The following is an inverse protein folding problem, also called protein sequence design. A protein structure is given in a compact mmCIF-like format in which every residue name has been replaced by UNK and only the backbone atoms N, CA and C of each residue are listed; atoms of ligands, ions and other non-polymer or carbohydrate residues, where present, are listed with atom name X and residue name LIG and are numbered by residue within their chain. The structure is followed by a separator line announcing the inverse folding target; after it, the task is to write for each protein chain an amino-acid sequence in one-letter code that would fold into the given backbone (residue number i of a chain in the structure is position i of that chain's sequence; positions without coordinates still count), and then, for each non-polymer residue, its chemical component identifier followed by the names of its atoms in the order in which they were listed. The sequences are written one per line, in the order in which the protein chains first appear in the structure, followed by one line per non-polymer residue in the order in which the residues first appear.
data_IF_636461227855
#
_entry.id   IF_636461227855
#
_cell.length_a   1.000
_cell.length_b   1.000
_cell.length_c   1.000
_cell.angle_alpha   90.00
_cell.angle_beta   90.00
_cell.angle_gamma   90.00
#
_symmetry.space_group_name_H-M   'P 1'
#
loop_
_entity.id
_entity.type
_entity.pdbx_description
1 polymer ?
#
# COMPACT_ATOMS: atom_id res chain seq x y z
N UNK A 1 19.95 -62.90 7.16
CA UNK A 1 20.16 -61.96 7.93
C UNK A 1 18.95 -61.11 7.91
N UNK A 2 18.43 -60.22 9.24
CA UNK A 2 17.40 -59.49 9.24
C UNK A 2 17.91 -58.19 8.24
N UNK A 3 16.96 -57.54 7.22
CA UNK A 3 16.82 -56.74 6.75
C UNK A 3 16.25 -55.47 7.11
N UNK A 4 17.54 -54.65 7.30
CA UNK A 4 17.88 -53.48 8.04
C UNK A 4 16.65 -52.25 7.86
N UNK A 5 15.80 -52.03 8.22
CA UNK A 5 14.62 -51.16 7.99
C UNK A 5 15.00 -50.11 7.86
N UNK A 6 14.60 -49.20 7.01
CA UNK A 6 14.58 -47.90 6.50
C UNK A 6 14.50 -46.99 7.92
N UNK A 7 15.09 -45.61 8.17
CA UNK A 7 15.12 -45.00 9.13
C UNK A 7 13.44 -44.33 9.21
N UNK A 8 13.34 -43.96 10.35
CA UNK A 8 11.79 -43.30 10.54
C UNK A 8 10.27 -44.66 10.45
N UNK A 9 10.12 -45.69 9.89
CA UNK A 9 8.79 -46.41 9.88
C UNK A 9 8.37 -46.92 11.14
N UNK A 10 8.94 -46.47 11.81
CA UNK A 10 8.59 -47.12 13.54
C UNK A 10 8.79 -48.93 13.77
N UNK A 11 8.62 -49.41 15.17
CA UNK A 11 8.21 -50.66 15.83
C UNK A 11 6.97 -51.03 15.76
N UNK A 12 6.10 -52.35 15.53
CA UNK A 12 4.57 -52.42 15.96
C UNK A 12 5.49 -54.02 16.69
N UNK A 13 5.14 -53.98 18.18
CA UNK A 13 5.41 -55.61 19.01
C UNK A 13 4.23 -55.77 19.61
N UNK A 14 3.68 -56.86 20.25
CA UNK A 14 3.11 -57.34 21.14
C UNK A 14 3.54 -57.20 22.45
N UNK A 15 3.21 -56.60 23.21
CA UNK A 15 3.19 -55.94 24.68
C UNK A 15 2.80 -57.54 25.76
N UNK A 16 3.51 -58.08 26.76
CA UNK A 16 2.98 -59.42 27.79
C UNK A 16 1.63 -59.41 28.46
N UNK A 17 1.10 -57.77 28.52
CA UNK A 17 -0.58 -58.06 28.73
C UNK A 17 -1.16 -57.73 27.34
N UNK A 18 -0.87 -58.64 26.21
CA UNK A 18 -1.89 -58.60 25.52
C UNK A 18 -2.25 -57.57 24.30
N UNK A 19 -1.82 -56.32 24.44
CA UNK A 19 -2.39 -54.93 23.83
C UNK A 19 -0.63 -55.34 22.35
N UNK A 20 -0.62 -54.36 21.51
CA UNK A 20 0.41 -54.24 20.58
C UNK A 20 0.80 -52.83 20.97
N UNK A 21 1.95 -52.39 20.89
CA UNK A 21 2.35 -51.32 21.01
C UNK A 21 3.40 -50.86 19.73
N UNK A 22 3.30 -49.77 18.97
CA UNK A 22 3.89 -48.92 18.28
C UNK A 22 4.82 -47.96 18.62
N UNK A 23 6.48 -48.12 18.30
CA UNK A 23 7.46 -46.98 18.72
C UNK A 23 7.70 -46.10 17.25
N UNK A 24 7.31 -45.28 17.53
CA UNK A 24 8.49 -43.90 16.48
C UNK A 24 9.31 -43.30 17.61
N UNK A 25 10.32 -42.61 16.17
CA UNK A 25 11.36 -41.46 17.11
C UNK A 25 10.64 -40.16 16.42
N UNK A 26 10.38 -39.69 17.77
CA UNK A 26 9.48 -38.23 17.21
C UNK A 26 10.77 -36.94 17.15
N UNK A 27 12.03 -37.44 17.32
CA UNK A 27 13.03 -36.53 16.78
C UNK A 27 14.40 -36.74 17.42
N UNK A 28 15.58 -35.74 17.77
CA UNK A 28 16.72 -36.57 17.75
C UNK A 28 16.79 -34.75 19.23
N UNK A 29 16.91 -35.20 20.28
CA UNK A 29 17.24 -34.07 21.71
C UNK A 29 18.52 -33.66 21.32
N UNK A 30 17.92 -32.23 21.08
CA UNK A 30 19.04 -30.94 20.30
C UNK A 30 20.36 -30.96 21.84
N UNK A 31 19.90 -31.07 23.04
CA UNK A 31 21.28 -30.94 24.33
C UNK A 31 21.87 -32.03 24.15
N UNK A 32 21.60 -33.65 23.95
CA UNK A 32 22.09 -34.80 24.36
C UNK A 32 22.13 -35.87 22.84
N UNK A 33 21.95 -35.65 22.05
CA UNK A 33 21.82 -36.31 20.58
C UNK A 33 20.99 -37.26 20.06
N UNK A 34 20.23 -37.55 21.64
CA UNK A 34 19.58 -38.79 21.84
C UNK A 34 18.57 -38.94 21.27
N UNK A 35 17.73 -40.11 20.45
CA UNK A 35 16.83 -40.31 19.92
C UNK A 35 15.73 -40.30 20.65
N UNK A 36 14.83 -39.60 20.50
CA UNK A 36 13.60 -39.58 21.51
C UNK A 36 12.68 -40.19 21.29
N UNK A 37 12.01 -41.78 21.75
CA UNK A 37 11.01 -42.56 20.96
C UNK A 37 9.69 -42.50 22.22
N UNK A 38 8.65 -42.59 21.35
CA UNK A 38 6.85 -42.43 21.71
C UNK A 38 6.84 -43.46 21.12
N UNK A 39 5.47 -44.06 22.23
CA UNK A 39 4.90 -45.26 22.00
C UNK A 39 3.30 -45.12 21.77
N UNK A 40 2.41 -45.42 21.21
CA UNK A 40 1.21 -45.52 21.22
C UNK A 40 0.28 -47.20 21.45
N UNK A 41 -0.58 -47.51 21.55
CA UNK A 41 -1.18 -48.78 22.13
C UNK A 41 -2.37 -49.06 21.73
N UNK A 42 -2.64 -50.14 21.27
CA UNK A 42 -3.72 -50.45 20.97
C UNK A 42 -4.50 -51.95 21.13
N UNK A 43 -5.52 -52.35 20.72
CA UNK A 43 -5.92 -54.19 21.19
C UNK A 43 -5.66 -54.80 19.86
N UNK A 44 -5.60 -54.16 19.02
CA UNK A 44 -5.26 -54.91 17.63
C UNK A 44 -4.14 -54.86 17.02
N UNK A 45 -3.53 -55.05 15.94
CA UNK A 45 -2.40 -54.64 15.39
C UNK A 45 -2.59 -53.88 14.34
N UNK A 46 -3.61 -53.42 13.85
CA UNK A 46 -3.91 -52.97 12.71
C UNK A 46 -4.71 -51.80 13.30
N UNK A 47 -5.18 -51.19 14.58
CA UNK A 47 -5.89 -50.05 15.18
C UNK A 47 -4.35 -49.48 15.83
N UNK A 48 -3.34 -50.36 16.02
CA UNK A 48 -1.70 -50.26 16.45
C UNK A 48 -1.32 -49.23 15.28
N UNK A 49 -1.55 -50.26 14.33
CA UNK A 49 -0.88 -49.07 12.87
C UNK A 49 -1.49 -47.71 12.54
N UNK A 50 -2.71 -47.77 12.68
CA UNK A 50 -3.09 -46.35 12.46
C UNK A 50 -3.11 -45.44 13.29
N UNK A 51 -2.83 -45.85 14.63
CA UNK A 51 -2.43 -44.52 15.40
C UNK A 51 -1.01 -44.53 15.40
N UNK A 52 -0.11 -45.18 14.89
CA UNK A 52 0.90 -45.15 14.88
C UNK A 52 1.41 -44.25 13.44
N UNK A 53 0.58 -44.40 12.31
CA UNK A 53 0.83 -43.58 10.78
C UNK A 53 0.19 -42.40 11.12
N UNK A 54 -0.76 -42.30 12.36
CA UNK A 54 -1.58 -40.58 12.65
C UNK A 54 -0.25 -39.96 13.41
N UNK A 55 0.30 -40.93 14.72
CA UNK A 55 0.87 -40.26 15.41
C UNK A 55 2.43 -39.80 14.40
N UNK A 56 2.75 -40.14 13.79
CA UNK A 56 3.86 -40.03 13.04
C UNK A 56 3.56 -38.71 12.08
N UNK A 57 2.45 -38.98 11.54
CA UNK A 57 1.97 -37.88 10.34
C UNK A 57 1.93 -36.34 11.28
N UNK A 58 1.47 -36.41 12.58
CA UNK A 58 1.29 -35.60 13.57
C UNK A 58 2.36 -34.94 13.67
N UNK A 59 3.47 -35.30 14.13
CA UNK A 59 4.53 -35.34 14.75
C UNK A 59 6.25 -34.87 13.60
N UNK A 60 5.84 -35.60 12.31
CA UNK A 60 6.78 -35.18 11.89
C UNK A 60 7.46 -33.73 11.54
N UNK A 61 8.36 -33.07 11.71
CA UNK A 61 9.18 -31.96 11.63
C UNK A 61 8.36 -31.10 12.26
N UNK A 62 8.38 -31.63 13.74
CA UNK A 62 8.41 -31.06 14.74
C UNK A 62 9.82 -30.86 15.68
N UNK A 63 10.89 -29.42 15.05
CA UNK A 63 12.26 -29.37 16.15
C UNK A 63 11.48 -29.34 17.37
N UNK A 64 11.74 -30.33 18.38
CA UNK A 64 11.63 -30.43 19.74
C UNK A 64 12.68 -29.93 20.43
N UNK A 65 13.23 -28.48 20.39
CA UNK A 65 13.11 -27.69 21.20
C UNK A 65 12.19 -26.29 21.66
N UNK A 66 10.97 -26.95 20.59
CA UNK A 66 10.13 -25.40 20.84
C UNK A 66 9.13 -26.22 21.52
N UNK A 67 9.25 -27.08 22.85
CA UNK A 67 8.05 -27.32 23.79
C UNK A 67 7.97 -26.60 24.62
N UNK A 68 7.98 -25.06 24.18
CA UNK A 68 7.92 -23.90 24.95
C UNK A 68 6.47 -23.61 25.16
N UNK A 69 5.45 -23.90 26.19
CA UNK A 69 4.71 -23.37 26.41
C UNK A 69 3.91 -21.47 26.05
N UNK A 70 4.55 -21.28 25.18
CA UNK A 70 4.33 -20.18 24.45
C UNK A 70 3.42 -18.96 24.66
N UNK A 71 3.31 -18.46 25.39
CA UNK A 71 2.39 -16.78 25.23
C UNK A 71 2.04 -16.30 24.64
N UNK A 72 0.58 -15.88 23.97
CA UNK A 72 0.61 -14.85 22.61
C UNK A 72 1.83 -14.15 22.50
N UNK A 73 2.17 -13.42 23.64
CA UNK A 73 3.35 -12.30 23.89
C UNK A 73 4.47 -12.61 23.19
N UNK A 74 4.94 -14.02 23.71
CA UNK A 74 6.21 -14.50 23.84
C UNK A 74 6.55 -15.13 22.08
N UNK A 75 5.37 -15.89 21.72
CA UNK A 75 5.28 -16.56 20.10
C UNK A 75 5.28 -14.66 19.22
N UNK A 76 3.93 -13.82 19.57
CA UNK A 76 4.11 -12.62 18.41
C UNK A 76 5.43 -11.89 18.05
N UNK A 77 5.95 -11.94 19.68
CA UNK A 77 7.72 -11.23 19.55
C UNK A 77 8.61 -12.11 18.85
N UNK A 78 8.53 -13.64 18.71
CA UNK A 78 9.27 -14.30 18.45
C UNK A 78 9.08 -14.19 16.63
N UNK A 79 7.61 -14.58 16.40
CA UNK A 79 7.57 -14.33 15.36
C UNK A 79 7.55 -13.07 13.88
N UNK A 80 7.53 -11.90 15.00
CA UNK A 80 8.22 -10.98 14.33
C UNK A 80 9.59 -10.61 13.89
N UNK A 81 10.21 -10.57 15.18
CA UNK A 81 12.00 -10.60 15.21
C UNK A 81 12.15 -11.91 13.82
N UNK A 82 11.76 -12.80 13.84
CA UNK A 82 12.43 -14.02 12.93
C UNK A 82 11.72 -14.08 11.63
N UNK A 83 10.69 -14.16 11.29
CA UNK A 83 10.00 -13.78 10.18
C UNK A 83 9.55 -13.07 9.24
N UNK A 84 8.99 -11.90 10.33
CA UNK A 84 8.06 -10.82 9.78
C UNK A 84 9.44 -9.79 9.42
N UNK A 85 10.00 -8.83 10.24
CA UNK A 85 10.74 -8.06 10.23
C UNK A 85 11.84 -8.41 9.83
N UNK A 86 12.72 -9.03 8.96
CA UNK A 86 13.56 -9.55 7.99
C UNK A 86 13.23 -9.29 6.61
N UNK A 87 11.97 -9.62 6.37
CA UNK A 87 11.26 -9.60 4.95
C UNK A 87 10.50 -8.04 4.61
N UNK A 88 10.04 -7.52 5.52
CA UNK A 88 8.95 -6.11 5.69
C UNK A 88 10.30 -4.83 5.54
N UNK A 89 9.40 -3.99 4.98
CA UNK A 89 10.00 -2.31 5.41
C UNK A 89 10.08 -1.88 6.13
N UNK A 90 11.22 -0.67 6.69
CA UNK A 90 10.93 -0.22 8.66
C UNK A 90 9.91 0.07 8.56
N UNK A 91 9.20 1.03 7.95
CA UNK A 91 7.64 1.83 8.80
C UNK A 91 6.63 0.25 8.80
N UNK A 92 6.79 -0.64 7.83
CA UNK A 92 5.83 -1.65 8.37
C UNK A 92 6.03 -2.30 9.61
N UNK A 93 7.09 -2.66 9.58
CA UNK A 93 7.93 -3.49 11.03
C UNK A 93 7.60 -2.28 12.07
N UNK A 94 7.80 -1.11 12.07
CA UNK A 94 7.04 -0.29 13.23
C UNK A 94 5.79 -0.62 13.63
N UNK A 95 5.10 -0.73 12.14
CA UNK A 95 3.47 -0.65 12.41
C UNK A 95 3.33 -2.08 13.33
N UNK A 96 3.76 -3.18 12.69
CA UNK A 96 3.45 -4.42 12.88
C UNK A 96 3.85 -4.32 14.36
N UNK A 97 5.43 -4.01 15.38
CA UNK A 97 5.19 -4.09 16.63
C UNK A 97 4.53 -2.94 17.35
N UNK A 98 4.01 -1.87 17.03
CA UNK A 98 3.27 -1.05 17.74
C UNK A 98 1.90 -1.73 18.11
N UNK A 99 1.35 -2.60 16.93
CA UNK A 99 0.14 -3.34 16.97
C UNK A 99 0.27 -4.33 17.97
N UNK A 100 1.45 -5.55 18.13
CA UNK A 100 2.56 -6.36 18.96
C UNK A 100 2.02 -5.61 20.23
N UNK A 101 2.90 -4.90 20.61
CA UNK A 101 3.13 -4.31 21.57
C UNK A 101 2.14 -3.45 22.39
N UNK A 102 1.02 -2.97 21.59
CA UNK A 102 0.22 -1.77 22.19
C UNK A 102 -1.51 -2.47 22.30
N UNK A 103 -1.51 -3.55 21.54
CA UNK A 103 -3.21 -3.67 21.05
C UNK A 103 -3.31 -5.46 21.57
N UNK A 104 -2.30 -6.24 21.19
CA UNK A 104 -2.50 -7.78 21.33
C UNK A 104 -1.43 -8.05 22.62
N UNK A 105 -0.32 -7.86 23.10
CA UNK A 105 0.21 -8.41 24.08
C UNK A 105 -0.70 -7.39 25.64
N UNK A 106 -1.33 -6.38 25.32
CA UNK A 106 -1.70 -5.78 26.64
C UNK A 106 -2.95 -6.65 26.41
N UNK A 107 -3.88 -7.14 25.86
CA UNK A 107 -5.05 -7.67 25.75
C UNK A 107 -5.03 -9.08 25.97
N UNK A 108 -4.31 -9.82 24.93
CA UNK A 108 -4.28 -11.48 25.51
C UNK A 108 -2.94 -12.10 25.20
N UNK A 109 -2.10 -11.29 25.76
CA UNK A 109 -0.63 -11.21 26.03
C UNK A 109 -0.02 -12.38 26.89
N UNK A 110 -0.89 -13.04 27.86
CA UNK A 110 -0.39 -14.11 28.46
C UNK A 110 -1.30 -15.26 28.46
N UNK A 111 -2.29 -14.91 27.66
CA UNK A 111 -2.79 -16.42 26.98
C UNK A 111 -2.00 -17.10 26.49
N UNK A 112 -1.95 -18.83 27.08
CA UNK A 112 -1.09 -19.75 26.25
C UNK A 112 -1.61 -19.72 25.10
N UNK A 113 -0.67 -20.05 23.86
CA UNK A 113 -0.88 -20.50 22.32
C UNK A 113 -2.43 -21.49 22.37
N UNK A 114 -1.86 -23.09 23.24
CA UNK A 114 -3.03 -23.48 23.14
C UNK A 114 -4.12 -23.62 23.56
N UNK A 115 -4.55 -22.52 24.34
CA UNK A 115 -5.21 -22.11 25.08
C UNK A 115 -6.48 -21.32 24.71
N UNK A 116 -5.69 -20.17 23.34
CA UNK A 116 -5.95 -19.04 22.88
C UNK A 116 -7.24 -19.54 22.22
N UNK A 117 -8.77 -18.98 22.43
CA UNK A 117 -9.77 -19.50 21.72
C UNK A 117 -10.36 -18.28 20.50
N UNK A 118 -11.23 -18.63 19.88
CA UNK A 118 -11.28 -17.17 18.73
C UNK A 118 -12.46 -16.50 19.85
N UNK A 119 -12.98 -16.79 21.01
CA UNK A 119 -14.04 -15.88 22.09
C UNK A 119 -12.71 -14.86 22.37
N UNK A 120 -11.60 -15.43 22.69
CA UNK A 120 -10.97 -14.33 23.25
C UNK A 120 -10.38 -12.98 22.55
N UNK A 121 -10.30 -13.38 21.55
CA UNK A 121 -9.79 -12.62 20.43
C UNK A 121 -11.06 -11.75 19.52
N UNK A 122 -12.19 -12.42 20.05
CA UNK A 122 -12.95 -11.65 19.38
C UNK A 122 -13.84 -10.44 20.76
N UNK A 123 -13.39 -10.83 21.54
CA UNK A 123 -13.57 -9.50 22.77
C UNK A 123 -12.34 -8.76 22.68
N UNK A 124 -11.31 -9.43 22.59
CA UNK A 124 -10.32 -8.23 22.19
C UNK A 124 -10.65 -7.35 21.28
N UNK A 125 -11.09 -7.65 19.76
CA UNK A 125 -11.99 -6.54 19.09
C UNK A 125 -12.78 -6.08 19.23
N UNK A 126 -13.72 -6.25 20.17
CA UNK A 126 -14.71 -5.53 20.64
C UNK A 126 -14.61 -4.74 22.03
N UNK A 127 -13.39 -5.08 22.75
CA UNK A 127 -12.77 -3.98 23.91
C UNK A 127 -11.77 -2.82 22.86
N UNK A 128 -10.74 -3.55 21.89
CA UNK A 128 -10.60 -2.31 21.21
C UNK A 128 -11.24 -1.46 20.53
N UNK A 129 -12.45 -1.58 19.81
CA UNK A 129 -13.41 -0.66 19.39
C UNK A 129 -13.61 0.24 20.35
N UNK A 130 -14.11 -0.02 21.74
CA UNK A 130 -14.85 0.28 22.54
C UNK A 130 -13.83 1.77 23.48
N UNK A 131 -12.80 1.01 23.42
CA UNK A 131 -11.71 1.55 24.64
C UNK A 131 -10.29 0.85 24.60
N UNK A 132 -10.17 1.13 22.89
CA UNK A 132 -8.56 0.81 22.40
C UNK A 132 -7.71 1.37 22.25
N UNK A 133 -8.08 3.11 22.51
CA UNK A 133 -7.01 3.67 21.62
C UNK A 133 -5.83 4.35 22.67
N UNK A 134 -4.87 3.87 22.10
CA UNK A 134 -3.57 4.18 22.77
C UNK A 134 -3.46 5.82 23.42
N UNK A 135 -3.30 5.87 24.27
CA UNK A 135 -3.47 7.58 24.92
C UNK A 135 -2.04 7.90 24.86
N UNK A 136 -2.02 8.75 23.58
CA UNK A 136 -0.23 9.24 23.89
C UNK A 136 -0.18 10.57 24.31
N UNK A 137 -1.37 11.40 24.88
CA UNK A 137 -1.29 12.88 24.68
C UNK A 137 -2.45 13.06 26.13
N UNK A 138 -2.27 13.62 27.33
CA UNK A 138 -3.26 13.48 28.42
C UNK A 138 -4.66 14.16 27.59
N UNK A 139 -4.96 14.84 26.58
CA UNK A 139 -6.54 14.77 26.20
C UNK A 139 -7.05 13.86 25.62
N UNK A 140 -8.12 13.49 26.45
CA UNK A 140 -8.99 12.61 26.68
C UNK A 140 -9.70 12.40 25.02
N UNK A 141 -9.15 12.23 23.76
CA UNK A 141 -10.14 12.04 22.35
C UNK A 141 -10.91 10.55 22.67
N UNK A 142 -12.21 10.28 21.89
CA UNK A 142 -13.22 9.60 21.98
C UNK A 142 -12.05 7.96 21.89
N UNK A 143 -12.58 7.27 23.13
CA UNK A 143 -11.72 5.92 23.05
C UNK A 143 -11.86 5.05 22.21
N UNK A 144 -12.46 5.03 20.87
CA UNK A 144 -12.98 4.15 20.07
C UNK A 144 -11.89 4.15 18.90
N UNK A 145 -11.14 2.78 18.61
CA UNK A 145 -10.55 2.46 17.37
C UNK A 145 -11.33 2.51 16.13
N UNK A 146 -10.92 3.03 14.93
CA UNK A 146 -11.79 2.62 13.67
C UNK A 146 -11.72 0.92 13.53
N UNK A 147 -12.55 0.46 12.36
CA UNK A 147 -12.72 -0.72 12.16
C UNK A 147 -11.53 -1.33 11.23
N UNK A 148 -11.27 -0.14 10.52
CA UNK A 148 -9.61 -0.17 10.02
C UNK A 148 -8.88 -0.50 10.86
N UNK A 149 -8.63 0.03 12.10
CA UNK A 149 -7.63 -0.67 12.63
C UNK A 149 -7.81 -2.14 13.51
N UNK A 150 -8.71 -2.22 13.83
CA UNK A 150 -9.16 -3.52 14.29
C UNK A 150 -8.76 -4.64 13.09
N UNK A 151 -9.17 -4.24 11.75
CA UNK A 151 -8.55 -5.50 10.78
C UNK A 151 -6.79 -5.03 11.27
N UNK A 152 -6.59 -4.35 10.98
CA UNK A 152 -4.58 -4.18 11.41
C UNK A 152 -4.31 -5.23 12.22
N UNK A 153 -4.87 -5.02 13.30
CA UNK A 153 -4.97 -5.88 14.16
C UNK A 153 -4.84 -7.66 14.23
N UNK A 154 -6.07 -7.86 13.51
CA UNK A 154 -6.92 -9.16 13.00
C UNK A 154 -5.49 -9.54 11.85
N UNK A 155 -4.99 -9.21 11.16
CA UNK A 155 -3.46 -9.02 10.11
C UNK A 155 -2.46 -9.47 10.70
N UNK A 156 -2.62 -8.65 11.28
CA UNK A 156 -1.36 -9.20 12.11
C UNK A 156 -1.16 -10.51 13.22
N UNK A 157 -1.83 -10.76 14.29
CA UNK A 157 -1.86 -11.50 14.48
C UNK A 157 -2.51 -13.06 13.87
N UNK A 158 -3.37 -13.02 13.28
CA UNK A 158 -3.30 -14.02 12.32
C UNK A 158 -2.22 -14.26 11.29
N UNK A 159 -1.78 -13.80 10.78
CA UNK A 159 -0.70 -13.88 9.90
C UNK A 159 0.87 -14.46 10.87
N UNK A 160 0.81 -14.12 12.21
CA UNK A 160 1.24 -14.76 13.37
C UNK A 160 1.21 -16.32 13.71
N UNK A 161 -0.46 -16.40 13.62
CA UNK A 161 -1.11 -17.67 14.16
C UNK A 161 -0.79 -18.94 13.27
N UNK A 162 -1.03 -18.08 11.92
CA UNK A 162 -0.70 -19.17 10.76
C UNK A 162 0.55 -19.59 10.68
N UNK A 163 1.71 -18.82 10.61
CA UNK A 163 3.21 -19.66 11.07
C UNK A 163 3.15 -20.43 12.12
N UNK A 164 2.56 -20.07 13.32
CA UNK A 164 2.35 -21.23 14.59
C UNK A 164 1.69 -22.56 14.15
N UNK A 165 0.79 -22.62 13.19
CA UNK A 165 0.37 -23.69 12.70
C UNK A 165 0.82 -24.24 12.28
N UNK A 166 2.02 -23.36 10.80
CA UNK A 166 3.23 -23.97 9.99
C UNK A 166 4.19 -24.78 10.96
N UNK A 167 4.27 -24.22 12.17
CA UNK A 167 5.37 -24.65 13.03
C UNK A 167 4.84 -25.96 13.99
N UNK A 168 3.87 -26.68 13.85
CA UNK A 168 2.65 -26.96 14.52
C UNK A 168 2.83 -26.60 15.86
N UNK A 169 2.81 -25.60 16.71
CA UNK A 169 2.69 -25.19 17.95
C UNK A 169 1.19 -25.44 17.99
N UNK A 170 0.45 -25.15 17.27
CA UNK A 170 -1.04 -24.85 17.69
C UNK A 170 -1.80 -26.22 16.38
N UNK A 171 -3.02 -26.43 16.40
CA UNK A 171 -3.39 -27.30 15.45
C UNK A 171 -3.90 -26.63 14.39
N UNK A 172 -4.68 -25.41 14.56
CA UNK A 172 -5.75 -24.00 13.62
C UNK A 172 -5.24 -22.80 14.04
N UNK A 173 -5.49 -21.74 13.38
CA UNK A 173 -5.60 -20.29 13.76
C UNK A 173 -7.03 -19.87 14.28
N UNK A 174 -7.05 -20.05 15.66
CA UNK A 174 -8.26 -18.81 16.20
C UNK A 174 -8.61 -17.81 15.22
N UNK A 175 -7.76 -17.07 14.89
CA UNK A 175 -8.45 -15.78 14.09
C UNK A 175 -9.28 -15.69 12.65
N UNK A 176 -9.17 -16.99 12.54
CA UNK A 176 -10.10 -17.61 10.89
C UNK A 176 -12.09 -17.86 11.41
N UNK A 177 -11.93 -17.91 12.48
CA UNK A 177 -13.45 -17.68 13.38
C UNK A 177 -13.79 -16.64 14.31
N UNK A 178 -12.93 -15.54 13.65
CA UNK A 178 -13.53 -14.08 13.67
C UNK A 178 -14.10 -13.22 12.97
N UNK A 179 -15.36 -12.73 13.81
CA UNK A 179 -15.67 -11.45 13.02
C UNK A 179 -15.05 -9.85 12.55
N UNK A 180 -14.77 -9.98 11.74
CA UNK A 180 -14.17 -8.84 11.89
C UNK A 180 -14.71 -7.09 10.94
N UNK A 181 -14.37 -6.20 11.59
CA UNK A 181 -15.44 -5.08 11.18
C UNK A 181 -15.26 -4.49 9.43
N UNK A 182 -16.59 -4.29 9.09
CA UNK A 182 -16.46 -4.30 7.59
C UNK A 182 -15.96 -2.90 6.89
N UNK A 183 -15.23 -3.01 5.65
CA UNK A 183 -14.44 -2.05 5.26
C UNK A 183 -15.20 -0.96 5.05
N UNK A 184 -15.15 0.10 5.89
CA UNK A 184 -15.94 1.46 6.01
C UNK A 184 -14.87 2.00 4.23
N UNK A 185 -15.70 2.47 3.22
CA UNK A 185 -15.84 3.23 2.46
C UNK A 185 -15.57 4.57 2.74
N UNK A 186 -14.69 5.57 2.42
CA UNK A 186 -14.98 6.91 2.98
C UNK A 186 -15.38 7.82 1.51
N UNK A 187 -15.91 8.45 1.31
CA UNK A 187 -16.23 9.08 0.28
C UNK A 187 -14.96 10.29 0.23
N UNK A 188 -14.23 10.25 -1.00
CA UNK A 188 -13.12 11.18 -0.88
C UNK A 188 -13.48 12.83 -1.14
N UNK A 189 -12.50 13.52 -0.37
CA UNK A 189 -12.71 14.64 -0.59
C UNK A 189 -11.63 15.71 -1.04
N UNK A 190 -12.47 16.47 -2.14
CA UNK A 190 -11.39 16.77 -2.74
C UNK A 190 -11.80 18.71 -3.00
N UNK A 191 -10.78 19.28 -2.99
CA UNK A 191 -10.77 20.92 -2.83
C UNK A 191 -11.95 21.18 -4.59
N UNK A 192 -12.84 21.72 -3.93
CA UNK A 192 -13.90 22.25 -4.58
C UNK A 192 -13.63 23.13 -6.03
N UNK A 193 -13.50 22.70 -7.48
CA UNK A 193 -13.02 23.40 -8.40
C UNK A 193 -13.15 25.20 -8.71
N UNK A 194 -14.34 25.92 -7.64
CA UNK A 194 -14.36 27.30 -7.55
C UNK A 194 -13.28 27.84 -6.69
N UNK A 195 -13.22 27.29 -5.96
CA UNK A 195 -11.90 27.09 -4.72
C UNK A 195 -10.37 27.11 -4.77
N UNK A 196 -10.62 26.23 -5.91
CA UNK A 196 -8.87 26.25 -6.47
C UNK A 196 -8.09 27.48 -6.81
N UNK A 197 -8.78 28.68 -7.38
CA UNK A 197 -8.03 29.42 -7.35
C UNK A 197 -7.77 30.50 -6.30
N UNK A 198 -8.54 30.59 -5.27
CA UNK A 198 -8.09 31.31 -4.16
C UNK A 198 -7.14 29.98 -3.16
N UNK A 199 -7.62 28.83 -3.54
CA UNK A 199 -6.50 27.99 -2.03
C UNK A 199 -4.89 28.16 -2.94
N UNK A 200 -4.76 28.22 -4.92
CA UNK A 200 -3.42 28.84 -5.21
C UNK A 200 -3.10 29.76 -4.53
N UNK A 201 -3.57 31.20 -4.39
CA UNK A 201 -3.22 32.56 -3.90
C UNK A 201 -2.76 32.94 -2.55
N UNK A 202 -3.77 31.60 -2.43
CA UNK A 202 -3.21 31.53 -0.33
C UNK A 202 -1.85 30.81 -0.07
N UNK A 203 -1.36 29.62 -1.17
CA UNK A 203 -0.45 28.93 -1.39
C UNK A 203 0.91 30.22 -1.89
N UNK A 204 0.34 31.19 -2.47
CA UNK A 204 1.32 31.87 -3.29
C UNK A 204 2.12 33.20 -2.06
N UNK A 205 0.91 33.77 -1.54
CA UNK A 205 0.77 34.48 0.18
C UNK A 205 1.86 33.93 0.78
N UNK A 206 1.71 32.62 0.95
CA UNK A 206 2.23 32.06 2.09
C UNK A 206 4.09 31.28 1.49
N UNK A 207 4.18 31.43 -0.20
CA UNK A 207 6.26 31.01 -0.27
C UNK A 207 5.87 29.65 -0.42
N UNK A 208 4.88 29.11 -0.54
CA UNK A 208 4.70 27.56 -0.92
C UNK A 208 3.96 27.25 -2.42
N UNK A 209 3.68 27.77 -3.15
CA UNK A 209 3.26 28.15 -4.39
C UNK A 209 3.39 27.33 -5.27
N UNK A 210 4.98 26.73 -5.54
CA UNK A 210 5.51 25.99 -6.63
C UNK A 210 5.20 24.06 -6.19
N UNK A 211 5.62 24.22 -4.74
CA UNK A 211 5.08 22.50 -4.50
C UNK A 211 3.49 21.97 -4.55
N UNK A 212 2.84 23.35 -4.41
CA UNK A 212 1.05 22.76 -4.17
C UNK A 212 0.53 22.85 -5.33
N UNK A 213 0.97 23.81 -6.19
CA UNK A 213 0.76 23.42 -7.55
C UNK A 213 1.17 22.35 -8.52
N UNK A 214 2.56 22.02 -8.12
CA UNK A 214 3.28 20.90 -9.03
C UNK A 214 2.23 19.63 -8.72
N UNK A 215 2.25 19.40 -7.29
CA UNK A 215 1.05 18.20 -6.60
C UNK A 215 -0.26 18.42 -7.34
N UNK A 216 -1.12 19.57 -7.48
CA UNK A 216 -2.65 19.83 -8.30
C UNK A 216 -2.58 19.79 -9.74
N UNK A 217 -1.11 19.56 -9.98
CA UNK A 217 -0.97 19.65 -11.71
C UNK A 217 -0.41 18.20 -12.23
N UNK A 218 0.58 17.53 -11.10
CA UNK A 218 0.86 16.36 -11.61
C UNK A 218 0.49 15.23 -10.88
N UNK A 219 -0.24 15.20 -9.70
CA UNK A 219 -0.62 14.17 -8.62
C UNK A 219 0.47 13.29 -7.90
N UNK A 220 1.61 13.69 -7.98
CA UNK A 220 2.94 13.16 -6.97
C UNK A 220 2.25 12.73 -5.45
N UNK A 221 3.05 11.54 -5.24
CA UNK A 221 2.91 11.05 -3.35
C UNK A 221 3.59 12.04 -2.53
N UNK A 222 3.02 12.59 -1.90
CA UNK A 222 3.69 13.92 -0.67
C UNK A 222 5.01 13.25 -0.83
N UNK A 223 5.50 12.20 -0.61
CA UNK A 223 7.08 11.37 -0.48
C UNK A 223 7.94 11.84 -1.58
N UNK A 224 7.10 11.40 -2.38
CA UNK A 224 8.21 11.72 -4.06
C UNK A 224 8.01 12.82 -4.28
N UNK A 225 7.25 13.85 -4.14
CA UNK A 225 7.44 15.17 -4.05
C UNK A 225 7.86 15.69 -3.42
N UNK A 226 8.25 15.85 -2.32
CA UNK A 226 9.20 16.28 -1.00
C UNK A 226 10.92 15.79 -1.65
N UNK A 227 10.82 14.52 -2.64
CA UNK A 227 12.33 14.24 -2.62
C UNK A 227 12.79 14.47 -3.92
N UNK A 228 12.34 15.70 -4.81
CA UNK A 228 12.76 15.90 -6.31
C UNK A 228 13.73 16.93 -5.94
N UNK A 229 15.00 16.73 -7.01
CA UNK A 229 16.10 17.72 -7.40
C UNK A 229 15.63 18.38 -8.33
N UNK A 230 16.39 19.16 -8.80
CA UNK A 230 17.11 19.94 -9.89
C UNK A 230 16.75 18.91 -11.23
N UNK A 231 17.62 18.32 -11.04
CA UNK A 231 18.26 17.15 -11.82
C UNK A 231 16.99 16.25 -12.45
N UNK A 232 16.25 15.90 -11.67
CA UNK A 232 14.66 15.51 -12.10
C UNK A 232 13.94 16.01 -12.96
N UNK A 233 14.32 17.42 -13.15
CA UNK A 233 13.38 17.99 -14.04
C UNK A 233 14.14 18.18 -15.55
N UNK A 234 13.67 17.56 -16.45
CA UNK A 234 14.15 18.39 -17.79
C UNK A 234 13.04 19.07 -18.43
N UNK A 235 14.07 20.32 -18.15
CA UNK A 235 12.85 21.67 -18.68
C UNK A 235 12.86 21.88 -20.13
N UNK A 236 13.54 21.57 -20.72
CA UNK A 236 13.33 21.84 -22.44
C UNK A 236 12.52 20.93 -22.98
N UNK A 237 12.21 19.61 -22.46
CA UNK A 237 11.23 18.07 -22.90
C UNK A 237 9.61 18.51 -21.92
N UNK A 238 10.06 19.30 -20.85
CA UNK A 238 8.86 19.80 -19.77
C UNK A 238 8.61 18.21 -19.05
N UNK A 239 9.49 17.55 -18.92
CA UNK A 239 9.13 15.72 -18.53
C UNK A 239 10.47 15.91 -16.93
N UNK A 240 9.33 15.83 -15.67
CA UNK A 240 9.80 15.20 -14.44
C UNK A 240 9.63 14.01 -14.38
N UNK A 241 11.14 13.11 -14.08
CA UNK A 241 11.59 11.87 -13.50
C UNK A 241 11.23 11.48 -12.24
N UNK A 242 10.22 10.48 -11.73
CA UNK A 242 10.15 10.88 -10.14
C UNK A 242 11.11 9.17 -10.38
N UNK A 243 11.64 8.89 -9.12
CA UNK A 243 12.46 7.78 -9.10
C UNK A 243 12.61 7.50 -7.30
N UNK A 244 12.47 8.80 -6.34
CA UNK A 244 12.64 7.89 -4.96
C UNK A 244 11.65 9.00 -4.46
N UNK A 245 11.70 8.96 -3.37
CA UNK A 245 10.60 9.57 -1.98
C UNK A 245 11.90 9.51 -0.61
N UNK A 246 10.52 10.61 0.12
CA UNK A 246 11.67 11.06 1.29
C UNK A 246 10.24 10.22 2.51
N UNK A 247 11.02 9.82 3.20
CA UNK A 247 10.18 8.73 4.19
C UNK A 247 10.65 9.05 5.56
N UNK A 248 10.27 9.13 6.64
CA UNK A 248 10.42 9.68 8.34
C UNK A 248 10.91 7.71 8.58
N UNK A 249 12.05 7.71 9.42
CA UNK A 249 12.15 6.19 9.73
C UNK A 249 13.23 7.15 10.95
N UNK A 250 12.70 5.93 12.11
CA UNK A 250 13.11 6.40 13.31
C UNK A 250 13.51 7.98 13.77
N UNK A 251 12.78 8.81 13.41
CA UNK A 251 12.94 10.31 13.49
C UNK A 251 13.47 11.01 12.53
N UNK A 252 13.85 10.19 11.69
CA UNK A 252 15.06 10.64 10.43
C UNK A 252 14.42 10.67 9.41
N UNK A 253 14.60 11.51 8.07
CA UNK A 253 14.18 11.98 7.01
C UNK A 253 15.51 11.43 5.98
N UNK A 254 14.86 10.39 5.14
CA UNK A 254 15.62 9.41 4.67
C UNK A 254 14.72 9.16 3.40
N UNK A 255 15.60 9.35 2.10
CA UNK A 255 15.01 9.60 1.04
C UNK A 255 15.56 7.81 0.35
N UNK A 256 14.33 7.06 -0.31
CA UNK A 256 13.99 6.14 -0.35
C UNK A 256 13.61 5.53 -1.47
N UNK A 257 13.84 4.34 -2.10
CA UNK A 257 13.48 3.57 -3.45
C UNK A 257 11.87 4.04 -3.07
N UNK A 258 10.80 3.89 -4.22
CA UNK A 258 9.84 3.85 -4.38
C UNK A 258 9.21 2.34 -3.88
N UNK A 259 7.68 2.09 -3.43
CA UNK A 259 7.60 0.69 -3.03
C UNK A 259 6.91 -0.13 -4.70
N UNK A 260 7.30 -0.28 -5.27
CA UNK A 260 6.66 -0.08 -6.51
C UNK A 260 7.42 -0.14 -8.06
N UNK A 261 8.04 -0.87 -8.95
CA UNK A 261 8.69 -0.56 -10.30
C UNK A 261 7.55 0.75 -11.06
N UNK A 262 6.37 0.54 -10.81
CA UNK A 262 5.32 1.44 -11.38
C UNK A 262 5.21 2.80 -11.03
N UNK A 263 6.07 3.30 -9.53
CA UNK A 263 6.03 4.08 -9.40
C UNK A 263 7.26 5.13 -9.68
N UNK A 264 8.12 4.40 -10.42
CA UNK A 264 9.47 5.22 -11.04
C UNK A 264 8.61 5.33 -12.32
N UNK A 265 8.27 6.75 -12.83
CA UNK A 265 7.30 6.96 -13.88
C UNK A 265 8.09 8.56 -14.75
N UNK A 266 8.13 9.15 -15.50
CA UNK A 266 8.23 9.87 -16.44
C UNK A 266 7.09 10.81 -16.62
N UNK A 267 6.60 12.26 -15.42
CA UNK A 267 5.55 12.82 -16.06
C UNK A 267 5.85 14.21 -16.39
N UNK A 268 4.71 13.99 -17.82
CA UNK A 268 5.04 15.14 -18.48
C UNK A 268 4.46 16.52 -17.64
N UNK A 269 4.68 17.64 -17.61
CA UNK A 269 4.30 19.21 -17.12
C UNK A 269 3.99 20.39 -18.19
N UNK A 270 2.82 21.17 -17.63
CA UNK A 270 2.42 21.89 -18.80
C UNK A 270 3.87 23.02 -18.48
N UNK A 271 3.55 24.06 -19.22
CA UNK A 271 4.76 25.16 -19.24
C UNK A 271 4.54 25.42 -18.21
N UNK A 272 3.55 26.22 -18.06
CA UNK A 272 3.21 27.21 -16.37
C UNK A 272 3.87 26.13 -15.25
N UNK A 273 3.87 25.17 -15.25
CA UNK A 273 4.36 24.66 -14.83
C UNK A 273 5.56 24.95 -14.32
N UNK A 274 6.36 24.43 -15.38
CA UNK A 274 7.98 24.40 -15.86
C UNK A 274 8.29 26.14 -15.23
N UNK A 275 7.94 26.96 -16.08
CA UNK A 275 8.02 28.49 -15.70
C UNK A 275 7.40 28.80 -14.09
N UNK A 276 6.65 28.39 -13.62
CA UNK A 276 6.87 28.76 -12.12
C UNK A 276 7.82 27.63 -10.92
N UNK A 277 8.38 26.43 -11.24
CA UNK A 277 9.59 26.07 -11.01
C UNK A 277 10.79 26.77 -11.59
N UNK A 278 10.80 27.39 -12.42
CA UNK A 278 11.75 28.37 -12.76
C UNK A 278 12.33 29.23 -12.21
N UNK A 279 11.37 29.74 -11.56
CA UNK A 279 11.28 30.48 -10.86
C UNK A 279 11.64 30.30 -9.05
N UNK A 280 11.20 29.54 -8.52
CA UNK A 280 11.39 28.58 -7.51
C UNK A 280 13.08 28.63 -7.64
N UNK A 281 13.43 28.05 -8.58
CA UNK A 281 15.07 27.56 -8.61
C UNK A 281 15.87 29.16 -8.44
N UNK A 282 15.82 30.00 -8.90
CA UNK A 282 16.07 31.32 -8.95
C UNK A 282 16.26 31.69 -7.63
N UNK A 283 15.65 31.34 -6.64
CA UNK A 283 15.50 31.79 -5.19
C UNK A 283 16.32 31.60 -4.48
N UNK A 284 17.16 29.77 -4.68
CA UNK A 284 17.94 29.16 -4.32
C UNK A 284 18.56 28.30 -5.29
N UNK A 285 19.71 28.76 -6.40
CA UNK A 285 20.26 28.54 -7.57
C UNK A 285 21.16 27.32 -7.14
N UNK A 286 21.70 27.09 -5.76
CA UNK A 286 22.69 26.47 -5.56
C UNK A 286 22.30 24.90 -4.40
N UNK A 287 20.96 25.31 -4.25
CA UNK A 287 20.26 24.23 -3.77
C UNK A 287 20.13 23.01 -4.75
N UNK A 288 20.34 21.80 -4.47
CA UNK A 288 19.52 20.41 -5.86
C UNK A 288 18.80 20.26 -5.16
N UNK A 289 18.19 20.74 -4.34
CA UNK A 289 16.42 19.85 -3.90
C UNK A 289 15.52 21.05 -4.32
N UNK A 290 14.82 20.63 -5.09
CA UNK A 290 14.12 21.37 -5.90
C UNK A 290 12.62 22.05 -4.72
N UNK A 291 12.72 21.40 -3.93
CA UNK A 291 11.71 22.45 -2.32
C UNK A 291 12.72 22.21 -1.35
N UNK A 292 13.33 23.20 -1.25
CA UNK A 292 14.22 23.14 0.02
C UNK A 292 13.36 23.59 1.43
N UNK A 293 13.51 22.95 2.58
CA UNK A 293 13.07 23.37 3.66
C UNK A 293 13.55 24.81 4.14
N UNK A 294 12.85 26.03 4.06
CA UNK A 294 12.80 27.25 4.73
C UNK A 294 13.91 27.27 5.78
N UNK A 295 13.68 26.17 6.75
CA UNK A 295 13.93 26.16 8.23
C UNK A 295 15.57 25.52 8.35
N UNK A 296 16.09 24.33 7.47
CA UNK A 296 17.42 23.80 7.76
C UNK A 296 17.73 23.73 6.11
N UNK A 297 17.66 24.11 5.05
CA UNK A 297 17.81 24.31 3.60
C UNK A 297 17.64 22.41 2.94
N UNK A 298 17.35 21.38 3.68
CA UNK A 298 17.21 20.15 3.36
C UNK A 298 15.71 20.11 3.08
N UNK A 299 15.75 18.46 3.05
CA UNK A 299 14.33 18.19 2.47
C UNK A 299 13.09 18.47 3.96
N UNK A 300 12.08 18.82 3.04
CA UNK A 300 10.61 19.29 4.40
C UNK A 300 10.33 17.64 5.11
N UNK A 301 9.68 18.18 6.37
CA UNK A 301 9.11 16.74 6.82
C UNK A 301 7.85 17.02 6.16
N UNK A 302 7.22 15.95 6.02
CA UNK A 302 5.53 15.51 5.43
C UNK A 302 4.84 15.78 6.15
N UNK A 303 4.74 15.87 7.64
CA UNK A 303 4.37 16.78 8.31
C UNK A 303 3.70 18.28 8.28
N UNK A 304 5.00 18.68 8.32
CA UNK A 304 5.07 20.07 8.26
C UNK A 304 4.09 20.55 6.89
N UNK A 305 4.38 19.59 5.79
CA UNK A 305 3.62 20.24 4.84
C UNK A 305 2.02 20.06 5.02
N UNK A 306 1.57 18.68 5.91
CA UNK A 306 0.17 18.44 6.05
C UNK A 306 -0.61 19.57 6.90
N UNK A 307 1.00 19.88 8.14
CA UNK A 307 0.02 21.21 8.74
C UNK A 307 -0.36 22.44 7.80
N UNK A 308 0.53 22.59 6.44
CA UNK A 308 0.77 24.07 5.56
C UNK A 308 -0.80 24.07 5.08
N UNK A 309 -1.11 22.63 4.76
CA UNK A 309 -1.84 22.57 3.65
C UNK A 309 -3.32 22.75 4.83
N UNK A 310 -3.32 22.57 6.02
CA UNK A 310 -4.69 22.82 6.35
C UNK A 310 -4.51 24.42 6.97
N UNK A 311 -3.23 24.91 7.28
CA UNK A 311 -3.68 26.54 7.07
C UNK A 311 -4.17 27.10 5.75
N UNK A 312 -3.31 26.27 4.62
CA UNK A 312 -4.31 26.70 3.66
C UNK A 312 -6.01 26.57 3.06
N UNK A 313 -6.16 26.03 3.37
CA UNK A 313 -8.07 25.71 3.53
C UNK A 313 -8.76 26.17 4.73
N UNK A 314 -7.78 26.56 5.72
CA UNK A 314 -9.10 27.18 6.33
C UNK A 314 -8.53 28.65 5.66
N UNK A 315 -7.40 29.25 5.27
CA UNK A 315 -7.32 30.87 4.66
C UNK A 315 -7.94 31.11 3.33
N UNK A 316 -8.01 29.70 2.51
CA UNK A 316 -9.10 30.15 1.20
C UNK A 316 -10.89 29.73 2.06
N UNK A 317 -10.95 29.86 3.06
CA UNK A 317 -12.35 29.55 3.20
C UNK A 317 -12.98 27.80 2.83
N UNK A 318 -12.31 27.14 2.70
CA UNK A 318 -12.59 25.40 2.64
C UNK A 318 -12.57 24.43 3.47
N UNK A 319 -14.11 24.77 3.73
CA UNK A 319 -14.45 23.77 5.37
C UNK A 319 -14.40 22.26 5.21
N UNK A 320 -14.05 21.83 3.92
CA UNK A 320 -13.85 20.45 3.58
C UNK A 320 -12.49 19.90 4.42
N UNK A 321 -12.92 18.66 4.59
CA UNK A 321 -11.18 18.36 5.63
C UNK A 321 -10.78 17.55 4.40
N UNK A 322 -9.65 18.28 3.35
CA UNK A 322 -8.81 17.77 2.48
C UNK A 322 -7.50 17.52 3.24
N UNK A 323 -7.29 16.14 3.24
CA UNK A 323 -5.53 16.51 3.28
C UNK A 323 -4.63 16.43 2.40
N UNK A 324 -3.07 17.01 2.70
CA UNK A 324 -2.35 17.19 1.38
C UNK A 324 -2.43 15.96 0.81
N UNK A 325 -2.59 14.99 0.65
CA UNK A 325 -2.91 13.16 0.06
C UNK A 325 -3.97 13.61 -0.68
N UNK A 326 -4.91 14.31 -0.19
CA UNK A 326 -6.18 14.40 -1.12
C UNK A 326 -6.44 15.24 -2.15
N UNK A 327 -5.28 15.90 -2.48
CA UNK A 327 -4.51 16.99 -3.60
C UNK A 327 -4.90 16.24 -4.38
N UNK A 328 -3.87 15.47 -4.94
CA UNK A 328 -3.87 14.38 -5.81
C UNK A 328 -5.15 13.87 -6.25
N UNK A 329 -6.45 13.61 -5.27
CA UNK A 329 -7.53 13.29 -5.75
C UNK A 329 -8.10 14.07 -6.08
N UNK A 330 -7.99 15.54 -6.22
CA UNK A 330 -8.17 16.67 -6.87
C UNK A 330 -7.85 16.53 -8.42
N UNK A 331 -6.26 16.58 -8.40
CA UNK A 331 -5.85 16.69 -9.53
C UNK A 331 -6.68 15.17 -10.74
N UNK A 332 -6.85 13.76 -10.17
CA UNK A 332 -7.28 12.51 -10.74
C UNK A 332 -8.62 13.10 -11.04
N UNK A 333 -9.44 13.90 -10.26
CA UNK A 333 -10.62 13.86 -10.65
C UNK A 333 -11.16 15.19 -11.71
N UNK A 334 -10.01 16.42 -11.82
CA UNK A 334 -9.86 17.46 -12.73
C UNK A 334 -9.22 16.75 -14.16
N UNK A 335 -8.53 15.91 -14.08
CA UNK A 335 -7.75 15.20 -14.96
C UNK A 335 -9.16 14.11 -15.96
N UNK A 336 -9.60 13.53 -15.59
CA UNK A 336 -11.21 12.69 -15.63
C UNK A 336 -12.01 13.77 -16.01
N UNK A 337 -12.42 14.18 -15.24
CA UNK A 337 -13.10 15.40 -16.08
C UNK A 337 -12.99 16.32 -17.00
N UNK A 338 -11.63 16.60 -17.37
CA UNK A 338 -11.15 17.00 -18.83
C UNK A 338 -10.79 15.73 -19.64
N UNK A 339 -11.58 14.95 -19.79
CA UNK A 339 -11.26 13.58 -20.99
C UNK A 339 -10.06 12.84 -20.66
N UNK A 340 -9.32 13.37 -19.77
CA UNK A 340 -8.08 11.62 -19.90
C UNK A 340 -8.22 10.74 -19.42
N UNK A 341 -7.82 9.73 -19.96
CA UNK A 341 -8.52 8.28 -20.13
C UNK A 341 -7.77 7.82 -18.69
N UNK A 342 -8.62 6.58 -18.31
CA UNK A 342 -8.17 6.25 -16.61
C UNK A 342 -6.46 5.63 -16.76
N UNK A 343 -6.17 5.32 -18.50
CA UNK A 343 -5.07 4.56 -18.26
C UNK A 343 -4.00 5.25 -18.36
N UNK A 344 -4.13 6.63 -19.19
CA UNK A 344 -2.80 7.85 -19.15
C UNK A 344 -2.84 8.27 -17.57
N UNK A 345 -3.85 8.84 -16.79
CA UNK A 345 -3.99 8.95 -15.64
C UNK A 345 -3.61 7.90 -14.70
N UNK A 346 -3.94 6.54 -15.01
CA UNK A 346 -2.82 5.64 -13.90
C UNK A 346 -1.37 5.64 -14.03
N UNK A 347 -1.09 5.45 -15.23
CA UNK A 347 0.36 5.85 -15.36
C UNK A 347 0.75 6.89 -14.86
N UNK A 348 0.32 8.26 -14.87
CA UNK A 348 0.52 9.33 -14.44
C UNK A 348 0.70 9.26 -12.68
N UNK A 349 -0.32 8.88 -12.78
CA UNK A 349 -0.27 8.41 -10.84
C UNK A 349 0.77 7.28 -10.86
N UNK A 350 1.29 6.50 -11.17
CA UNK A 350 2.09 5.61 -10.81
C UNK A 350 1.35 4.76 -10.07
N UNK A 351 -0.06 3.78 -10.40
CA UNK A 351 -1.00 2.88 -10.21
C UNK A 351 -0.61 1.81 -10.69
N UNK A 352 -0.81 0.77 -9.41
CA UNK A 352 0.13 -0.71 -10.08
C UNK A 352 -1.34 -1.53 -10.94
N UNK A 353 -2.52 -0.65 -11.47
CA UNK A 353 -3.32 -0.96 -12.20
C UNK A 353 -4.61 0.43 -13.01
N UNK A 354 -4.98 0.16 -13.86
CA UNK A 354 -6.29 0.80 -13.90
C UNK A 354 -7.00 0.88 -13.52
N UNK A 355 -7.49 -0.73 -13.18
CA UNK A 355 -8.10 -1.12 -12.49
C UNK A 355 -8.61 -0.28 -10.96
N UNK A 356 -7.57 0.22 -10.33
CA UNK A 356 -7.20 0.65 -8.63
C UNK A 356 -7.77 2.01 -9.30
N UNK A 357 -7.26 2.70 -10.28
CA UNK A 357 -7.56 4.43 -10.67
C UNK A 357 -9.34 4.42 -10.57
N UNK A 358 -9.71 3.13 -11.40
CA UNK A 358 -11.56 2.89 -11.70
C UNK A 358 -11.69 2.94 -10.56
N UNK A 359 -11.43 1.96 -9.29
CA UNK A 359 -11.92 2.01 -8.28
C UNK A 359 -12.11 2.96 -7.38
N UNK A 360 -11.07 3.78 -7.38
CA UNK A 360 -10.66 4.87 -6.85
C UNK A 360 -11.71 6.21 -7.32
N UNK A 361 -11.81 6.47 -8.43
CA UNK A 361 -12.17 7.58 -8.96
C UNK A 361 -13.34 7.23 -9.81
N UNK A 362 -14.03 6.66 -9.80
CA UNK A 362 -15.31 5.67 -10.65
C UNK A 362 -16.60 6.70 -10.31
N UNK A 363 -16.60 8.13 -9.45
CA UNK A 363 -17.60 8.99 -9.87
C UNK A 363 -17.87 9.61 -11.03
N UNK A 364 -18.40 8.80 -11.68
CA UNK A 364 -18.83 9.31 -13.02
C UNK A 364 -20.09 10.27 -12.87
N UNK A 365 -19.42 11.67 -13.13
CA UNK A 365 -20.64 12.48 -12.59
C UNK A 365 -21.76 12.70 -14.73
N UNK A 366 -23.22 13.40 -14.21
CA UNK A 366 -23.35 13.44 -15.07
C UNK A 366 -22.68 14.28 -16.32
N UNK A 367 -22.03 15.40 -15.94
CA UNK A 367 -21.49 16.20 -16.34
C UNK A 367 -20.22 15.20 -17.51
N UNK A 368 -19.59 14.80 -16.96
CA UNK A 368 -18.93 13.50 -17.54
C UNK A 368 -19.55 13.02 -18.96
N UNK A 369 -20.30 12.24 -18.69
CA UNK A 369 -21.54 11.82 -19.80
C UNK A 369 -22.18 12.76 -20.44
N UNK A 370 -22.49 14.19 -19.94
CA UNK A 370 -22.54 14.81 -21.10
C UNK A 370 -21.91 15.26 -21.83
N UNK A 371 -20.46 15.61 -21.72
CA UNK A 371 -19.24 16.08 -22.46
C UNK A 371 -18.93 14.93 -23.23
N UNK A 372 -19.38 13.87 -22.97
CA UNK A 372 -18.73 12.70 -23.64
C UNK A 372 -20.30 11.91 -24.87
N UNK A 373 -21.18 12.62 -24.36
CA UNK A 373 -22.39 12.95 -25.34
C UNK A 373 -22.19 13.68 -26.56
N UNK A 374 -21.75 14.80 -25.97
CA UNK A 374 -21.61 16.26 -26.91
C UNK A 374 -20.18 16.14 -27.55
N UNK A 375 -18.84 15.59 -27.51
CA UNK A 375 -17.70 14.89 -28.20
C UNK A 375 -18.18 13.91 -29.43
N UNK A 376 -19.30 12.99 -29.27
CA UNK A 376 -19.56 11.98 -29.64
C UNK A 376 -20.64 12.93 -30.81
N UNK A 377 -21.25 13.72 -30.59
CA UNK A 377 -22.60 14.75 -31.40
C UNK A 377 -21.09 15.63 -32.21
N UNK A 378 -20.45 15.67 -31.91
CA UNK A 378 -19.48 16.75 -32.90
C UNK A 378 -18.56 16.22 -33.49
N UNK A 379 -18.32 14.54 -33.32
CA UNK A 379 -17.63 13.74 -34.59
C UNK A 379 -18.59 13.31 -35.06
N UNK A 380 -20.05 13.05 -35.26
CA UNK A 380 -21.04 12.60 -36.10
C UNK A 380 -21.36 13.98 -36.85
N UNK A 381 -21.45 14.89 -36.86
CA UNK A 381 -21.84 16.26 -36.88
C UNK A 381 -20.76 16.49 -38.36
N UNK A 382 -19.35 16.14 -37.94
CA UNK A 382 -18.36 16.20 -39.40
C UNK A 382 -18.15 15.00 -39.69
N UNK A 383 -18.78 13.77 -39.62
CA UNK A 383 -18.75 12.69 -40.22
C UNK A 383 -20.14 12.72 -41.51
N UNK A 384 -21.45 13.53 -40.83
CA UNK A 384 -22.34 13.67 -41.95
C UNK A 384 -22.52 15.16 -42.50
N UNK A 385 -21.63 15.79 -42.13
CA UNK A 385 -21.25 17.37 -43.15
C UNK A 385 -20.76 16.86 -44.34
N UNK A 386 -21.63 17.35 -45.52
CA UNK A 386 -21.62 17.55 -46.78
C UNK A 386 -20.57 18.13 -46.94
N UNK A 387 -19.79 17.71 -48.47
CA UNK A 387 -18.41 18.35 -48.65
C UNK A 387 -18.92 19.91 -49.17
N UNK A 388 -18.67 20.88 -49.00
CA UNK A 388 -18.70 21.97 -49.07
C UNK A 388 -18.19 22.00 -50.51
N UNK A 389 -19.23 22.50 -51.69
CA UNK A 389 -18.98 22.58 -53.14
C UNK A 389 -17.86 23.51 -53.13
N UNK A 390 -16.85 23.12 -54.36
CA UNK A 390 -15.71 23.45 -54.70
C UNK A 390 -15.91 25.00 -55.30
N UNK A 391 -14.95 26.03 -54.92
CA UNK A 391 -15.21 26.83 -55.52
C UNK A 391 -15.14 27.00 -56.92
N UNK A 392 -16.25 27.92 -57.39
CA UNK A 392 -16.52 27.36 -59.30
C UNK A 392 -14.78 28.29 -59.80
N UNK A 393 -14.48 26.99 -60.25
CA UNK A 393 -13.01 27.03 -61.23
C UNK A 393 -13.13 28.85 -61.71
N UNK A 394 -11.62 29.51 -61.58
CA UNK A 394 -11.98 31.36 -62.20
C UNK A 394 -11.89 31.30 -63.83
N UNK A 395 -12.24 31.88 -63.85
CA UNK A 395 -13.04 32.31 -65.55
C UNK A 395 -11.56 32.03 -66.82
N UNK A 396 -11.54 31.54 -67.67
CA UNK A 396 -10.73 30.96 -68.52
C UNK A 396 -9.70 32.23 -69.06
N UNK A 397 -9.95 33.25 -68.97
CA UNK A 397 -9.11 34.71 -69.04
C UNK A 397 -7.96 34.48 -68.25
N UNK A 398 -8.06 34.13 -66.86
CA UNK A 398 -6.68 34.23 -66.46
C UNK A 398 -5.62 32.95 -66.21
N UNK A 399 -5.84 31.87 -67.06
CA UNK A 399 -5.10 31.25 -68.00
C UNK A 399 -3.79 31.99 -68.87
N UNK A 400 -2.63 31.94 -67.74
CA UNK A 400 -1.37 33.14 -68.40
C UNK A 400 -0.81 32.04 -69.52
N UNK A 401 -0.66 32.24 -70.71
CA UNK A 401 -0.29 31.28 -71.54
C UNK A 401 1.48 30.97 -71.26
N UNK A 402 1.44 29.59 -70.66
CA UNK A 402 2.78 29.27 -70.80
C UNK A 402 3.56 29.32 -71.87
N UNK A 403 4.35 30.22 -72.56
CA UNK A 403 5.34 29.75 -73.53
C UNK A 403 6.30 29.10 -73.67
N UNK A 404 6.79 27.99 -74.37
CA UNK A 404 7.76 26.75 -74.09
C UNK A 404 9.06 27.70 -74.45
N UNK A 405 9.71 27.38 -73.32
CA UNK A 405 10.80 28.19 -73.52
C UNK A 405 12.08 26.75 -74.40
N UNK A 406 12.01 26.53 -75.73
CA UNK A 406 12.92 26.53 -76.89
C UNK A 406 13.66 27.53 -77.95
N UNK A 407 14.63 27.37 -77.58
CA UNK A 407 15.81 28.50 -78.65
C UNK A 407 15.56 29.45 -78.45
N UNK A 408 16.53 30.59 -77.68
CA UNK A 408 17.19 31.57 -78.16
C UNK A 408 18.75 31.56 -77.58
N UNK A 409 19.51 31.11 -78.63
CA UNK A 409 21.02 31.17 -77.97
C UNK A 409 21.95 30.46 -78.24
#
# INVERSE_FOLDING_TARGET
MAKKRANGEGSIRRKPNGRWEGRYTLGIDPATGRAIQKSVSAKTRAECKEKLERAIRDNRGIPMDHNEDYTVAEWCRLWFETYSKPVIRPNTAKNYRNIIENHIVPAIGMVKLKRLTAIQIQQMYNNSKARGRVQRFDTQTNAALSGSTVRRIHMVLSSALKQAVKERIIPYNPCDNCRIPRKEHREMTIIPPEKLGVYLREAEKYGVLPMFFLELSSGLRRGELLALLWDDLNVKDRILSVSKQVTRIDGELVVTEPKTKNSIRRVALSQQAVDILAREHEQHPDNPILFPSPRTGGYWSPDAVSRINRKLLEMAGIEEHVRFHDLRHTFATMALSSGVDAKTLSSMLGHFSAGFTLDTYTHITNEMQRGAAEKIGGFMETATAKPEPEPPDPPEESRCKVIPFERVG
#
